data_IF_016533601726
#
_entry.id   IF_016533601726
#
_cell.length_a   1.000
_cell.length_b   1.000
_cell.length_c   1.000
_cell.angle_alpha   90.00
_cell.angle_beta   90.00
_cell.angle_gamma   90.00
#
_symmetry.space_group_name_H-M   'P 1'
#
loop_
_entity.id
_entity.type
_entity.pdbx_description
1 polymer ?
#
# COMPACT_ATOMS: atom_id res chain seq x y z
N UNK A 1 27.75 -17.74 -16.99
CA UNK A 1 28.53 -17.91 -15.59
C UNK A 1 27.60 -17.28 -14.99
N UNK A 2 27.07 -18.15 -14.50
CA UNK A 2 26.29 -18.31 -12.73
C UNK A 2 26.98 -18.25 -12.22
N UNK A 3 26.92 -16.56 -11.41
CA UNK A 3 27.72 -16.21 -9.94
C UNK A 3 26.68 -16.99 -8.99
N UNK A 4 26.48 -17.95 -9.04
CA UNK A 4 26.33 -18.99 -7.64
C UNK A 4 26.54 -18.88 -6.21
N UNK A 5 25.26 -18.45 -5.44
CA UNK A 5 25.90 -18.22 -4.15
C UNK A 5 26.69 -19.06 -3.35
N UNK A 6 27.61 -19.14 -3.22
CA UNK A 6 28.35 -19.88 -2.87
C UNK A 6 29.42 -18.92 -1.76
N UNK A 7 29.30 -19.10 -0.57
CA UNK A 7 29.98 -18.82 0.90
C UNK A 7 29.62 -17.04 1.21
N UNK A 8 29.63 -16.90 2.56
CA UNK A 8 30.00 -16.16 3.33
C UNK A 8 29.06 -14.35 3.82
N UNK A 9 28.06 -14.59 4.26
CA UNK A 9 27.75 -13.76 5.04
C UNK A 9 27.48 -12.35 5.27
N UNK A 10 26.69 -11.83 4.12
CA UNK A 10 26.04 -10.27 4.09
C UNK A 10 24.94 -9.98 3.22
N UNK A 11 24.01 -9.85 3.24
CA UNK A 11 23.17 -9.41 1.74
C UNK A 11 24.03 -8.41 0.65
N UNK A 12 24.48 -8.87 -0.31
CA UNK A 12 25.77 -8.36 -0.68
C UNK A 12 24.92 -7.42 -1.89
N UNK A 13 24.95 -6.22 -1.68
CA UNK A 13 24.36 -5.48 -2.71
C UNK A 13 24.78 -5.76 -4.16
N UNK A 14 23.74 -6.13 -4.93
CA UNK A 14 24.37 -6.36 -6.22
C UNK A 14 24.68 -4.81 -6.77
N UNK A 15 25.41 -4.97 -7.55
CA UNK A 15 26.36 -3.44 -8.36
C UNK A 15 25.54 -3.47 -9.43
N UNK A 16 25.23 -3.91 -10.38
CA UNK A 16 24.17 -3.23 -11.34
C UNK A 16 22.87 -4.63 -11.35
N UNK A 17 22.00 -3.83 -11.76
CA UNK A 17 20.63 -4.74 -12.15
C UNK A 17 20.72 -6.04 -12.50
N UNK A 18 19.84 -7.13 -12.17
CA UNK A 18 19.73 -8.46 -12.45
C UNK A 18 19.66 -8.70 -13.90
N UNK A 19 18.93 -7.71 -14.27
CA UNK A 19 18.40 -8.12 -16.15
C UNK A 19 18.11 -6.60 -16.40
N UNK A 20 17.85 -6.24 -17.52
CA UNK A 20 16.79 -5.02 -18.25
C UNK A 20 15.20 -5.33 -18.09
N UNK A 21 15.06 -4.70 -17.55
CA UNK A 21 13.47 -4.67 -17.33
C UNK A 21 12.46 -3.43 -17.73
N UNK A 22 11.26 -3.37 -18.58
CA UNK A 22 10.60 -2.76 -19.01
C UNK A 22 9.93 -1.75 -17.71
N UNK A 23 9.88 -2.66 -16.11
CA UNK A 23 9.30 -2.01 -15.49
C UNK A 23 10.58 -1.11 -14.63
N UNK A 24 10.36 -0.40 -13.63
CA UNK A 24 11.38 0.46 -12.97
C UNK A 24 10.29 0.62 -11.64
N UNK A 25 11.34 1.13 -10.47
CA UNK A 25 10.70 1.41 -9.35
C UNK A 25 9.67 2.18 -8.87
N UNK A 26 8.98 3.01 -10.10
CA UNK A 26 7.93 3.49 -10.14
C UNK A 26 6.76 2.75 -10.42
N UNK A 27 7.10 1.57 -11.03
CA UNK A 27 6.10 0.19 -11.26
C UNK A 27 5.36 -0.66 -9.84
N UNK A 28 6.34 -0.54 -9.02
CA UNK A 28 6.49 -1.29 -7.79
C UNK A 28 5.68 -0.66 -6.87
N UNK A 29 4.63 -1.25 -6.28
CA UNK A 29 4.10 -0.78 -5.25
C UNK A 29 5.01 -0.87 -3.72
N UNK A 30 4.67 -0.04 -2.34
CA UNK A 30 4.91 0.26 -1.43
C UNK A 30 4.75 -1.47 -0.59
N UNK A 31 4.06 -1.53 -0.60
CA UNK A 31 3.21 -3.52 -0.26
C UNK A 31 2.56 -3.99 -1.30
N UNK A 32 3.53 -5.14 -1.56
CA UNK A 32 2.68 -6.14 -2.82
C UNK A 32 1.39 -6.23 -2.77
N UNK A 33 0.70 -6.40 -3.99
CA UNK A 33 -0.90 -6.60 -3.98
C UNK A 33 -1.28 -7.86 -3.72
N UNK A 34 -2.47 -7.88 -3.51
CA UNK A 34 -2.95 -8.65 -2.92
C UNK A 34 -2.87 -9.81 -4.02
N UNK A 35 -3.38 -9.93 -5.23
CA UNK A 35 -3.48 -10.84 -6.38
C UNK A 35 -2.14 -11.30 -6.52
N UNK A 36 -1.21 -10.11 -6.72
CA UNK A 36 0.08 -10.91 -6.60
C UNK A 36 0.66 -11.52 -5.47
N UNK A 37 0.32 -11.73 -4.00
CA UNK A 37 0.61 -12.29 -3.30
C UNK A 37 -0.12 -13.51 -3.29
N UNK A 38 -1.49 -13.83 -3.24
CA UNK A 38 -1.91 -15.06 -3.62
C UNK A 38 -1.55 -15.66 -4.63
N UNK A 39 -1.08 -15.33 -5.74
CA UNK A 39 -0.52 -16.26 -7.10
C UNK A 39 0.66 -16.86 -6.83
N UNK A 40 2.06 -16.20 -6.27
CA UNK A 40 3.19 -16.43 -6.35
C UNK A 40 3.49 -16.22 -5.05
N UNK A 41 3.34 -16.38 -3.94
CA UNK A 41 3.83 -16.48 -1.84
C UNK A 41 2.61 -16.77 -1.21
N UNK A 42 1.42 -16.70 -1.63
CA UNK A 42 0.08 -17.43 -0.10
C UNK A 42 0.66 -18.54 0.01
N UNK A 43 1.43 -19.60 -0.42
CA UNK A 43 1.81 -21.37 0.25
C UNK A 43 3.33 -20.83 0.77
N UNK A 44 3.96 -20.06 0.95
CA UNK A 44 5.06 -19.89 1.90
C UNK A 44 4.28 -19.73 3.47
N UNK A 45 4.20 -20.63 4.13
CA UNK A 45 3.79 -20.73 5.26
C UNK A 45 4.70 -20.56 6.35
N UNK A 46 4.43 -19.96 7.50
CA UNK A 46 5.25 -20.24 8.57
C UNK A 46 6.33 -18.69 8.73
N UNK A 47 5.55 -18.00 8.08
CA UNK A 47 6.23 -16.16 7.79
C UNK A 47 5.37 -15.37 8.10
N UNK A 48 4.76 -14.20 8.69
CA UNK A 48 4.10 -13.60 8.32
C UNK A 48 4.09 -12.90 7.11
N UNK A 49 2.97 -12.75 6.14
CA UNK A 49 2.40 -12.41 4.81
C UNK A 49 2.99 -10.98 4.75
N UNK A 50 2.88 -10.15 5.88
CA UNK A 50 3.60 -8.77 5.57
C UNK A 50 5.26 -8.37 5.69
N UNK A 51 5.79 -9.77 6.12
CA UNK A 51 7.38 -9.63 6.21
C UNK A 51 7.50 -10.06 4.21
N UNK A 52 6.94 -11.04 4.01
CA UNK A 52 7.02 -11.53 2.40
C UNK A 52 6.49 -10.35 1.49
N UNK A 53 5.80 -9.57 1.75
CA UNK A 53 5.76 -8.54 0.74
C UNK A 53 6.04 -7.33 1.07
N UNK A 54 6.76 -6.92 2.03
CA UNK A 54 7.62 -6.08 2.17
C UNK A 54 9.12 -6.53 1.53
N UNK A 55 9.41 -7.63 1.99
CA UNK A 55 10.49 -8.10 1.20
C UNK A 55 10.26 -8.62 -0.73
N UNK A 56 9.55 -9.02 -1.18
CA UNK A 56 9.16 -9.08 -2.45
C UNK A 56 9.91 -7.50 -3.21
N UNK A 57 8.76 -6.52 -2.43
CA UNK A 57 8.84 -5.36 -3.11
C UNK A 57 10.23 -4.63 -3.25
N UNK A 58 11.61 -5.09 -2.22
CA UNK A 58 12.53 -4.90 -2.42
C UNK A 58 13.28 -5.11 -3.09
N UNK A 59 13.32 -6.68 -3.18
CA UNK A 59 13.63 -7.71 -4.25
C UNK A 59 13.60 -7.33 -5.76
N UNK A 60 12.21 -6.92 -6.43
CA UNK A 60 11.42 -6.11 -7.20
C UNK A 60 12.25 -5.00 -8.09
N UNK A 61 12.70 -4.52 -6.84
CA UNK A 61 13.47 -2.99 -7.20
C UNK A 61 14.76 -3.32 -7.33
N UNK A 62 15.60 -4.23 -6.64
CA UNK A 62 16.88 -4.82 -6.98
C UNK A 62 17.19 -5.69 -8.39
N UNK A 63 16.12 -6.15 -8.44
CA UNK A 63 16.03 -6.70 -10.16
C UNK A 63 16.04 -5.65 -11.25
N UNK A 64 15.50 -4.56 -10.87
CA UNK A 64 15.28 -3.50 -12.11
C UNK A 64 16.39 -2.60 -11.97
N UNK A 65 17.23 -2.26 -11.09
CA UNK A 65 17.77 -1.46 -11.00
C UNK A 65 19.08 -1.72 -10.00
N UNK A 66 18.94 -2.76 -9.36
CA UNK A 66 20.50 -3.13 -8.83
C UNK A 66 20.20 -2.41 -7.68
N UNK A 67 21.40 -2.66 -6.47
CA UNK A 67 22.07 -1.97 -5.18
C UNK A 67 21.72 -2.80 -4.08
N UNK A 68 21.63 -2.25 -3.11
CA UNK A 68 21.08 -2.65 -1.51
C UNK A 68 19.91 -2.52 -1.68
N UNK A 69 19.42 -3.29 -0.44
CA UNK A 69 17.86 -2.99 -0.22
C UNK A 69 17.51 -1.76 0.88
N UNK A 70 18.68 -1.03 1.11
CA UNK A 70 18.64 0.49 1.49
C UNK A 70 18.36 1.48 0.40
N UNK A 71 18.87 0.84 -0.69
CA UNK A 71 19.12 1.84 -1.96
C UNK A 71 17.43 1.92 -2.67
N UNK A 72 17.26 0.17 -2.48
CA UNK A 72 15.74 -0.02 -2.89
C UNK A 72 14.79 0.18 -1.72
N UNK A 73 14.86 0.95 -0.89
CA UNK A 73 13.71 1.08 -0.02
C UNK A 73 13.70 2.26 0.08
N UNK A 74 15.15 3.37 0.01
CA UNK A 74 15.15 4.96 -1.05
C UNK A 74 13.86 5.11 -1.83
N UNK A 75 14.68 4.20 -3.09
CA UNK A 75 13.99 4.57 -4.57
C UNK A 75 12.17 4.36 -3.83
N UNK A 76 11.78 3.46 -3.40
CA UNK A 76 10.46 3.06 -3.06
C UNK A 76 10.20 4.56 -2.64
N UNK A 77 10.85 4.73 -1.84
CA UNK A 77 9.72 6.05 -0.88
C UNK A 77 9.56 5.22 0.95
N UNK A 78 9.66 3.72 0.84
CA UNK A 78 10.09 3.49 2.36
C UNK A 78 10.48 4.37 3.17
N UNK A 79 10.32 4.74 4.58
CA UNK A 79 10.38 5.21 5.39
C UNK A 79 12.02 4.53 6.15
N UNK A 80 12.90 4.79 5.97
CA UNK A 80 14.09 3.91 6.33
C UNK A 80 14.61 4.06 8.20
N UNK A 81 14.02 5.10 8.58
CA UNK A 81 14.52 5.80 9.64
C UNK A 81 14.65 4.76 10.88
N UNK A 82 15.75 5.16 11.69
CA UNK A 82 16.30 4.56 12.61
C UNK A 82 15.38 4.60 14.04
N UNK A 83 14.39 5.72 13.87
CA UNK A 83 13.70 6.13 15.02
C UNK A 83 12.58 5.55 14.88
N UNK A 84 12.10 4.63 13.41
CA UNK A 84 10.89 3.44 13.47
C UNK A 84 10.95 2.44 13.17
N UNK A 85 10.16 1.59 13.96
CA UNK A 85 10.05 0.34 14.96
C UNK A 85 10.48 -1.08 13.84
N UNK A 86 10.45 -0.69 12.71
CA UNK A 86 10.76 -1.30 11.70
C UNK A 86 11.74 -0.85 10.57
N UNK A 87 12.87 -1.78 10.18
CA UNK A 87 13.88 -1.32 9.00
C UNK A 87 13.36 -2.21 7.48
N UNK A 88 13.28 -1.93 6.70
CA UNK A 88 13.11 -1.92 5.54
C UNK A 88 14.03 -3.37 5.77
N UNK A 89 15.10 -3.56 5.82
CA UNK A 89 16.21 -4.68 5.83
C UNK A 89 15.88 -5.82 6.57
N UNK A 90 14.71 -5.90 7.87
CA UNK A 90 14.08 -6.53 8.74
C UNK A 90 13.02 -7.93 7.83
N UNK A 91 12.65 -7.23 6.98
CA UNK A 91 11.85 -8.11 6.55
C UNK A 91 12.27 -9.32 5.48
N UNK A 92 13.14 -8.71 4.83
CA UNK A 92 13.94 -9.35 4.03
C UNK A 92 15.04 -10.42 5.26
N UNK A 93 15.64 -9.77 6.33
CA UNK A 93 16.13 -10.45 7.05
C UNK A 93 14.92 -12.17 7.61
N UNK A 94 14.14 -11.68 8.30
CA UNK A 94 12.92 -12.46 8.20
C UNK A 94 12.79 -13.56 7.21
N UNK A 95 12.83 -12.91 6.04
CA UNK A 95 12.46 -14.00 4.63
C UNK A 95 13.42 -15.01 4.35
N UNK A 96 15.16 -14.55 4.76
CA UNK A 96 16.23 -15.27 4.60
C UNK A 96 16.16 -15.78 5.64
N UNK A 97 16.00 -15.54 7.24
CA UNK A 97 15.92 -16.73 8.08
C UNK A 97 15.05 -17.84 8.07
N UNK A 98 13.71 -17.33 7.26
CA UNK A 98 12.75 -18.39 7.34
C UNK A 98 12.85 -19.67 5.92
N UNK A 99 13.51 -19.12 4.82
CA UNK A 99 13.96 -19.62 3.61
C UNK A 99 15.13 -20.77 4.09
N UNK A 100 16.15 -20.32 5.30
CA UNK A 100 16.70 -21.61 5.62
C UNK A 100 16.17 -22.73 6.30
N UNK A 101 15.08 -22.76 6.44
CA UNK A 101 14.71 -23.50 7.36
C UNK A 101 13.33 -24.50 6.36
N UNK A 102 13.54 -24.37 5.40
CA UNK A 102 12.27 -24.40 4.01
C UNK A 102 13.19 -25.96 3.45
N UNK A 103 12.76 -26.67 2.89
CA UNK A 103 13.16 -27.63 2.09
C UNK A 103 13.34 -27.53 0.57
N UNK A 104 13.29 -25.98 0.13
CA UNK A 104 13.71 -25.18 -0.92
C UNK A 104 13.79 -24.27 -0.29
N UNK A 105 15.22 -23.72 0.28
CA UNK A 105 15.70 -22.11 0.30
C UNK A 105 15.54 -21.12 -1.30
N UNK A 106 15.13 -21.57 -2.08
CA UNK A 106 15.13 -20.55 -3.45
C UNK A 106 13.85 -20.19 -3.57
N UNK A 107 12.82 -20.90 -3.08
CA UNK A 107 11.08 -20.71 -3.13
C UNK A 107 10.45 -19.04 -3.41
N UNK A 108 11.23 -18.31 -2.52
CA UNK A 108 10.84 -16.83 -2.83
C UNK A 108 11.82 -16.17 -3.70
N UNK A 109 12.89 -16.18 -4.15
CA UNK A 109 13.72 -15.73 -4.96
C UNK A 109 13.08 -16.04 -6.64
N UNK A 110 12.31 -17.22 -6.63
CA UNK A 110 11.75 -17.82 -7.47
C UNK A 110 10.58 -17.06 -8.14
N UNK A 111 9.55 -17.08 -6.60
CA UNK A 111 8.59 -16.81 -7.01
C UNK A 111 8.80 -14.77 -7.16
N UNK A 112 9.59 -14.32 -6.58
CA UNK A 112 10.21 -12.81 -7.27
C UNK A 112 10.63 -12.54 -7.90
N UNK A 113 11.11 -13.89 -8.95
CA UNK A 113 12.01 -13.85 -10.37
C UNK A 113 10.49 -13.85 -11.52
N UNK A 114 10.10 -14.55 -11.32
CA UNK A 114 8.12 -15.12 -12.10
C UNK A 114 7.59 -14.37 -11.33
N UNK A 115 7.15 -13.02 -10.84
CA UNK A 115 6.44 -12.05 -10.72
C UNK A 115 7.22 -10.61 -11.92
N UNK A 116 8.76 -11.18 -11.24
CA UNK A 116 9.01 -9.50 -12.33
C UNK A 116 9.10 -10.38 -13.91
N UNK A 117 8.83 -11.38 -14.03
CA UNK A 117 8.84 -12.01 -15.38
C UNK A 117 6.80 -11.75 -15.95
N UNK A 118 6.07 -12.01 -15.13
CA UNK A 118 4.87 -11.17 -15.53
C UNK A 118 4.86 -9.35 -15.53
N UNK A 119 5.80 -8.83 -14.61
CA UNK A 119 5.71 -7.56 -14.42
C UNK A 119 6.42 -6.95 -16.25
N UNK A 120 7.30 -7.89 -16.51
CA UNK A 120 7.84 -7.43 -17.34
C UNK A 120 7.15 -7.50 -18.92
N UNK A 121 6.50 -8.22 -18.86
CA UNK A 121 5.23 -8.69 -20.07
C UNK A 121 4.20 -7.98 -20.37
N UNK A 122 3.64 -6.96 -19.26
CA UNK A 122 2.40 -6.07 -19.03
C UNK A 122 2.73 -4.37 -20.04
N UNK A 123 1.62 -4.23 -20.95
CA UNK A 123 2.02 -3.18 -21.37
C UNK A 123 1.15 -2.25 -20.84
N UNK A 124 0.08 -2.41 -19.65
CA UNK A 124 0.07 -1.65 -18.67
C UNK A 124 0.34 -1.11 -17.25
N UNK A 125 1.53 -1.38 -17.12
CA UNK A 125 2.25 -0.84 -15.35
C UNK A 125 1.56 0.82 -14.80
N UNK A 126 0.93 -0.09 -13.82
CA UNK A 126 0.83 1.49 -12.60
C UNK A 126 1.92 2.11 -12.42
N UNK A 127 1.99 3.46 -12.94
CA UNK A 127 2.96 4.57 -11.75
C UNK A 127 2.46 4.54 -10.76
N UNK A 128 3.19 3.67 -9.83
CA UNK A 128 2.69 3.61 -7.78
C UNK A 128 3.49 4.87 -7.34
N UNK A 129 4.80 5.34 -8.08
CA UNK A 129 5.36 6.83 -7.35
C UNK A 129 4.13 7.94 -7.93
N UNK A 130 3.97 8.00 -9.30
CA UNK A 130 2.83 9.10 -10.08
C UNK A 130 1.86 9.02 -9.01
N UNK A 131 1.13 8.19 -8.20
CA UNK A 131 -0.09 8.30 -7.46
C UNK A 131 0.63 8.76 -6.02
N UNK A 132 1.57 8.20 -5.33
CA UNK A 132 2.04 8.63 -3.96
C UNK A 132 2.35 9.93 -4.09
N UNK A 133 2.77 10.66 -5.06
CA UNK A 133 3.24 12.02 -5.52
C UNK A 133 2.23 12.97 -5.43
N UNK A 134 1.14 12.52 -6.07
CA UNK A 134 -0.40 13.15 -6.11
C UNK A 134 -0.96 12.91 -5.49
N UNK A 135 -0.78 12.14 -4.25
CA UNK A 135 -1.45 11.73 -2.83
C UNK A 135 -0.60 12.58 -1.83
N UNK A 136 0.69 13.08 -1.71
CA UNK A 136 1.81 13.65 -0.68
C UNK A 136 0.90 14.70 0.63
N UNK A 137 -0.13 15.03 -0.03
CA UNK A 137 -0.42 15.95 0.98
C UNK A 137 -2.31 15.76 0.69
N UNK A 138 -2.66 14.56 0.39
CA UNK A 138 -4.01 14.84 0.01
C UNK A 138 -4.68 14.00 1.31
N UNK A 139 -6.06 14.67 1.52
CA UNK A 139 -7.19 13.60 2.64
C UNK A 139 -8.57 13.67 1.24
N UNK A 140 -9.49 13.12 1.81
CA UNK A 140 -10.85 13.02 1.21
C UNK A 140 -11.04 14.66 1.76
N UNK A 141 -11.84 15.97 0.86
CA UNK A 141 -12.73 17.02 0.79
C UNK A 141 -13.66 16.70 1.65
N UNK A 142 -14.16 17.77 2.31
CA UNK A 142 -15.60 17.87 2.93
C UNK A 142 -16.81 17.83 2.41
N UNK A 143 -16.47 18.11 1.14
CA UNK A 143 -17.93 17.65 -0.09
C UNK A 143 -17.85 16.15 -0.19
N UNK A 144 -16.47 16.04 -0.80
CA UNK A 144 -16.93 14.54 -1.04
C UNK A 144 -17.04 13.53 0.06
N UNK A 145 -16.73 13.84 1.37
CA UNK A 145 -17.03 13.12 2.73
C UNK A 145 -18.47 13.25 3.00
N UNK A 146 -19.00 14.50 3.01
CA UNK A 146 -20.28 14.34 2.77
C UNK A 146 -21.17 13.33 2.17
N UNK A 147 -21.35 13.17 0.91
CA UNK A 147 -21.43 12.46 -0.15
C UNK A 147 -21.02 11.24 -0.02
N UNK A 148 -19.71 10.36 0.63
CA UNK A 148 -19.64 9.47 1.05
C UNK A 148 -20.69 8.94 2.74
N UNK A 149 -20.74 9.37 3.03
CA UNK A 149 -21.62 9.46 4.27
C UNK A 149 -23.30 9.31 4.28
N UNK A 150 -23.39 10.52 3.88
CA UNK A 150 -24.51 10.26 3.04
C UNK A 150 -25.25 9.11 2.63
N UNK A 151 -24.85 8.27 2.46
CA UNK A 151 -24.62 6.94 1.54
C UNK A 151 -24.54 5.83 2.64
N UNK A 152 -24.38 5.55 3.44
CA UNK A 152 -23.62 4.81 4.98
C UNK A 152 -25.59 4.88 5.44
N UNK A 153 -26.63 3.81 5.61
CA UNK A 153 -27.42 4.03 6.24
C UNK A 153 -26.94 4.14 7.85
N UNK A 154 -28.24 5.03 8.19
CA UNK A 154 -27.95 5.56 9.71
C UNK A 154 -28.74 4.22 10.10
N UNK A 155 -28.17 3.29 11.14
CA UNK A 155 -28.85 2.30 11.91
C UNK A 155 -30.07 2.58 12.76
N UNK A 156 -31.13 1.68 12.31
CA UNK A 156 -32.38 2.55 12.88
C UNK A 156 -32.69 2.14 14.54
N UNK A 157 -32.01 1.12 15.04
CA UNK A 157 -32.13 0.67 16.08
C UNK A 157 -31.25 1.28 17.50
N UNK A 158 -31.17 0.65 18.42
CA UNK A 158 -30.48 1.23 19.99
C UNK A 158 -29.00 0.85 19.83
N UNK A 159 -28.50 2.06 18.62
CA UNK A 159 -26.64 1.82 18.55
C UNK A 159 -27.06 3.83 18.62
N UNK A 160 -25.65 4.38 19.20
CA UNK A 160 -25.35 5.32 18.78
C UNK A 160 -25.40 6.00 17.34
N UNK A 161 -25.53 6.64 16.92
CA UNK A 161 -25.27 7.17 15.15
C UNK A 161 -23.53 7.00 14.91
N UNK A 162 -23.40 7.04 13.58
CA UNK A 162 -21.64 6.40 13.40
C UNK A 162 -21.09 7.61 13.75
N UNK A 163 -19.95 7.72 13.93
CA UNK A 163 -18.77 8.54 13.84
C UNK A 163 -18.57 8.93 12.35
N UNK A 164 -18.87 10.14 12.02
CA UNK A 164 -18.20 10.70 10.57
C UNK A 164 -17.94 12.22 10.91
N UNK A 165 -17.08 12.31 11.99
CA UNK A 165 -15.80 13.62 12.67
C UNK A 165 -15.08 13.66 11.33
N UNK A 166 -14.10 14.85 11.37
CA UNK A 166 -13.12 15.04 10.61
C UNK A 166 -11.77 13.61 11.13
N UNK A 167 -12.14 13.15 12.15
CA UNK A 167 -11.30 11.73 12.89
C UNK A 167 -11.20 10.77 11.87
N UNK A 168 -13.02 10.48 11.67
CA UNK A 168 -13.60 9.31 10.28
C UNK A 168 -13.21 9.19 8.86
N UNK A 169 -13.02 10.64 8.95
CA UNK A 169 -12.68 11.35 7.32
C UNK A 169 -11.10 11.11 7.51
N UNK A 170 -10.25 11.48 8.41
CA UNK A 170 -8.71 11.16 8.20
C UNK A 170 -8.89 9.38 8.19
N UNK A 171 -9.00 8.69 8.63
CA UNK A 171 -9.60 7.03 8.59
C UNK A 171 -9.57 6.82 6.65
N UNK A 172 -10.73 7.09 6.65
CA UNK A 172 -10.91 7.09 5.17
C UNK A 172 -10.08 7.60 4.53
N UNK A 173 -9.18 8.59 4.19
CA UNK A 173 -8.23 9.14 3.45
C UNK A 173 -7.14 8.04 3.54
N UNK A 174 -6.76 7.55 4.40
CA UNK A 174 -5.77 6.13 4.61
C UNK A 174 -6.38 5.39 3.88
N UNK A 175 -7.53 4.85 4.34
CA UNK A 175 -7.71 3.30 3.84
C UNK A 175 -8.20 3.73 1.64
N UNK A 176 -8.51 4.91 1.62
CA UNK A 176 -8.20 5.79 0.01
C UNK A 176 -6.77 5.13 -0.32
N UNK A 177 -6.08 6.15 0.32
CA UNK A 177 -4.88 5.80 -0.38
C UNK A 177 -3.74 4.78 -0.25
N UNK A 178 -4.30 3.86 0.57
CA UNK A 178 -3.66 2.71 0.85
C UNK A 178 -4.17 1.87 -0.56
N UNK A 179 -5.59 1.59 -0.74
CA UNK A 179 -5.86 1.16 -2.10
C UNK A 179 -5.42 1.66 -3.21
N UNK A 180 -5.38 2.95 -3.18
CA UNK A 180 -4.61 3.90 -4.43
C UNK A 180 -3.04 3.80 -4.94
N UNK A 181 -2.11 3.44 -3.39
CA UNK A 181 -0.54 3.48 -3.96
C UNK A 181 -0.39 1.89 -3.72
N UNK A 182 -0.61 1.54 -3.26
CA UNK A 182 -0.80 -0.12 -2.45
C UNK A 182 0.23 0.12 -1.95
N UNK A 183 0.52 0.86 -0.37
CA UNK A 183 1.12 1.04 0.08
C UNK A 183 0.45 0.93 1.82
N UNK A 184 1.52 1.05 2.89
CA UNK A 184 1.12 0.29 4.18
C UNK A 184 0.06 1.65 4.56
N UNK A 185 -0.92 1.60 5.17
CA UNK A 185 -1.66 2.44 6.54
C UNK A 185 -0.52 3.83 7.18
N UNK A 186 0.68 2.84 7.87
CA UNK A 186 1.45 4.09 8.46
C UNK A 186 1.78 4.90 7.58
N UNK A 187 2.16 4.96 6.11
CA UNK A 187 3.01 5.85 5.67
C UNK A 187 1.62 6.75 4.71
N UNK A 188 0.24 6.48 4.91
CA UNK A 188 -0.68 7.76 4.41
C UNK A 188 -0.26 8.71 5.11
N UNK A 189 -0.15 9.67 4.42
CA UNK A 189 -0.14 11.56 4.84
C UNK A 189 -1.41 11.92 5.77
N UNK A 190 -1.39 12.44 6.57
CA UNK A 190 -2.31 12.87 8.00
C UNK A 190 -2.58 14.23 8.02
N UNK A 191 -2.81 15.25 7.22
CA UNK A 191 -2.65 16.41 7.00
C UNK A 191 -4.29 16.80 7.76
N UNK A 192 -5.35 15.98 8.21
CA UNK A 192 -6.41 16.71 9.53
C UNK A 192 -5.48 15.97 10.38
N UNK A 193 -4.86 15.17 10.99
CA UNK A 193 -4.52 14.83 12.42
C UNK A 193 -3.48 15.92 12.54
N UNK A 194 -2.90 16.43 11.71
CA UNK A 194 -1.60 17.24 11.54
C UNK A 194 -1.85 18.65 12.06
N UNK A 195 -2.99 19.11 11.65
CA UNK A 195 -3.73 20.52 12.28
C UNK A 195 -4.28 20.23 13.80
N UNK A 196 -4.86 19.17 14.33
CA UNK A 196 -5.61 18.99 15.47
C UNK A 196 -4.26 19.29 17.04
N UNK A 197 -4.60 19.73 17.71
CA UNK A 197 -3.07 19.79 18.50
C UNK A 197 -2.61 18.32 18.96
N UNK A 198 -1.17 18.23 20.11
CA UNK A 198 -0.69 17.50 20.04
C UNK A 198 -0.87 16.11 20.76
N UNK A 199 -1.88 16.40 21.62
CA UNK A 199 -2.22 15.48 22.85
C UNK A 199 -3.36 14.21 21.89
N UNK A 200 -3.96 15.23 20.90
CA UNK A 200 -4.73 14.19 19.78
C UNK A 200 -4.29 13.67 19.07
N UNK A 201 -2.79 13.77 18.49
CA UNK A 201 -2.58 13.35 17.69
C UNK A 201 -2.52 11.39 17.93
N UNK A 202 -1.70 11.53 19.06
CA UNK A 202 -1.49 9.83 19.40
C UNK A 202 -2.89 8.67 19.71
N UNK A 203 -3.91 9.48 20.35
CA UNK A 203 -5.33 8.79 20.39
C UNK A 203 -5.96 8.33 18.58
N UNK A 204 -5.46 9.07 17.59
CA UNK A 204 -6.38 9.36 16.43
C UNK A 204 -5.26 7.86 15.58
N UNK A 205 -4.00 7.94 16.08
CA UNK A 205 -3.13 6.76 15.51
C UNK A 205 -3.43 5.22 16.02
N UNK A 206 -3.73 5.65 17.46
CA UNK A 206 -4.13 4.28 18.04
C UNK A 206 -5.57 4.02 17.57
N UNK A 207 -6.66 4.67 17.50
CA UNK A 207 -7.79 4.19 17.03
C UNK A 207 -7.27 3.86 15.43
N UNK A 208 -6.88 4.45 14.32
CA UNK A 208 -6.16 4.24 13.12
C UNK A 208 -5.22 3.18 12.78
N UNK A 209 -4.80 2.27 13.79
CA UNK A 209 -4.13 1.19 13.93
C UNK A 209 -5.14 -0.03 14.54
N UNK A 210 -5.64 0.70 15.33
CA UNK A 210 -7.08 -0.66 15.94
C UNK A 210 -8.47 -1.02 14.99
N UNK A 211 -8.10 -0.03 14.06
CA UNK A 211 -9.58 0.01 12.59
C UNK A 211 -8.51 -0.76 11.81
N UNK A 212 -7.69 -0.48 11.37
CA UNK A 212 -6.97 -1.37 10.53
C UNK A 212 -6.71 -2.79 10.59
N UNK A 213 -6.19 -3.07 11.96
CA UNK A 213 -6.20 -4.01 12.50
C UNK A 213 -7.48 -5.30 12.77
N UNK A 214 -8.98 -4.31 12.62
CA UNK A 214 -9.94 -5.06 11.90
C UNK A 214 -10.62 -5.33 10.82
N UNK A 215 -9.68 -4.48 9.96
CA UNK A 215 -9.84 -4.65 8.46
C UNK A 215 -9.24 -6.19 7.80
N UNK A 216 -7.87 -5.73 8.48
CA UNK A 216 -6.89 -7.33 8.43
C UNK A 216 -7.27 -8.34 9.01
N UNK A 217 -8.12 -8.24 10.28
CA UNK A 217 -8.67 -9.81 10.88
C UNK A 217 -10.25 -10.32 10.14
N UNK A 218 -10.65 -9.15 9.29
CA UNK A 218 -12.41 -9.43 8.93
C UNK A 218 -13.24 -9.72 9.38
N UNK A 219 -12.77 -8.62 10.85
CA UNK A 219 -13.84 -8.46 12.07
C UNK A 219 -14.24 -7.13 12.24
N UNK A 220 -14.30 -6.23 10.80
CA UNK A 220 -15.68 -5.48 11.16
C UNK A 220 -17.05 -5.32 10.95
N UNK A 221 -17.77 -4.57 11.53
CA UNK A 221 -18.97 -4.37 11.38
C UNK A 221 -19.69 -4.30 10.26
N UNK A 222 -20.95 -4.92 9.65
CA UNK A 222 -21.70 -4.20 8.77
C UNK A 222 -21.54 -2.78 8.25
N UNK A 223 -21.55 -1.64 9.04
CA UNK A 223 -21.44 0.05 8.63
C UNK A 223 -20.42 0.47 8.37
N UNK A 224 -19.01 -0.34 8.77
CA UNK A 224 -17.91 -0.51 8.28
C UNK A 224 -17.55 -1.13 7.37
N UNK A 225 -18.11 -2.68 6.74
CA UNK A 225 -17.98 -2.93 5.48
C UNK A 225 -19.11 -2.55 4.45
N UNK A 226 -20.12 -1.57 4.91
CA UNK A 226 -20.89 -0.78 3.61
C UNK A 226 -19.80 0.60 3.13
N UNK A 227 -18.94 1.07 4.04
CA UNK A 227 -18.08 2.34 4.29
C UNK A 227 -16.71 1.90 3.73
N UNK A 228 -16.32 0.72 3.88
CA UNK A 228 -15.22 0.56 2.76
C UNK A 228 -15.50 0.44 1.87
N UNK A 229 -16.75 -0.40 1.24
CA UNK A 229 -17.24 -0.71 -0.57
C UNK A 229 -16.98 0.70 -0.93
N UNK A 230 -17.73 1.44 -0.40
CA UNK A 230 -17.73 2.82 -0.85
C UNK A 230 -16.52 3.48 -0.78
N UNK A 231 -15.50 3.59 -0.29
CA UNK A 231 -14.27 4.23 -0.62
C UNK A 231 -13.40 3.35 -1.40
N UNK A 232 -13.63 2.09 -1.73
CA UNK A 232 -12.92 0.90 -2.59
C UNK A 232 -13.63 1.57 -4.34
N UNK A 233 -14.69 1.50 -4.51
CA UNK A 233 -15.54 2.62 -5.31
C UNK A 233 -15.05 3.43 -5.79
N UNK A 234 -14.49 4.47 -4.86
CA UNK A 234 -13.84 6.08 -4.25
C UNK A 234 -12.43 6.07 -5.33
N UNK A 235 -11.95 5.08 -4.54
CA UNK A 235 -10.38 4.94 -5.05
C UNK A 235 -10.39 4.26 -6.49
N UNK A 236 -10.99 3.03 -6.97
CA UNK A 236 -11.54 3.17 -8.02
C UNK A 236 -11.95 4.11 -9.35
N UNK A 237 -12.86 5.07 -9.04
CA UNK A 237 -12.86 6.25 -9.66
C UNK A 237 -11.74 7.01 -9.68
N UNK A 238 -10.89 7.21 -8.49
CA UNK A 238 -9.85 8.38 -8.64
C UNK A 238 -8.66 7.62 -9.77
N UNK A 239 -8.49 6.30 -9.28
CA UNK A 239 -7.07 5.93 -9.76
C UNK A 239 -6.84 6.02 -11.49
N UNK A 240 -7.70 6.08 -12.28
CA UNK A 240 -7.51 6.43 -14.06
C UNK A 240 -7.43 8.23 -14.40
N UNK A 241 -8.17 8.57 -12.90
CA UNK A 241 -7.76 10.16 -12.98
C UNK A 241 -6.46 10.71 -12.55
N UNK A 242 -5.84 9.92 -11.70
CA UNK A 242 -4.55 10.20 -11.11
C UNK A 242 -3.41 9.91 -12.28
N UNK A 243 -3.68 8.55 -13.13
CA UNK A 243 -3.08 7.59 -13.68
C UNK A 243 -2.87 8.81 -15.11
N UNK A 244 -3.37 9.91 -15.65
CA UNK A 244 -3.47 10.44 -16.40
C UNK A 244 -3.31 11.87 -16.44
N UNK A 245 -3.87 12.50 -15.23
CA UNK A 245 -3.47 14.04 -14.88
C UNK A 245 -2.64 14.20 -13.85
N UNK A 246 -2.37 13.01 -13.50
CA UNK A 246 -1.15 13.47 -12.09
C UNK A 246 -1.57 14.18 -11.32
N UNK A 247 -2.87 14.38 -10.67
CA UNK A 247 -3.34 14.94 -9.55
C UNK A 247 -5.00 14.40 -9.16
N UNK A 248 -4.99 14.05 -7.89
CA UNK A 248 -6.27 14.05 -7.15
C UNK A 248 -7.56 15.50 -7.15
N UNK A 249 -8.44 15.71 -8.09
CA UNK A 249 -9.06 16.37 -7.95
C UNK A 249 -10.00 17.15 -6.82
N UNK A 250 -10.04 18.31 -6.58
CA UNK A 250 -11.17 17.77 -5.18
C UNK A 250 -12.69 18.21 -5.42
N UNK A 251 -13.38 17.62 -4.45
CA UNK A 251 -14.43 17.81 -5.13
C UNK A 251 -15.55 16.81 -5.81
N UNK A 252 -15.05 15.89 -6.28
CA UNK A 252 -15.27 14.99 -7.37
C UNK A 252 -15.55 13.57 -6.71
N UNK A 253 -17.02 12.85 -7.02
CA UNK A 253 -16.96 11.29 -6.69
C UNK A 253 -17.69 10.85 -7.86
N UNK A 254 -17.65 9.60 -7.80
CA UNK A 254 -18.25 9.06 -9.27
C UNK A 254 -20.09 8.54 -9.09
N UNK A 255 -20.31 9.42 -7.81
CA UNK A 255 -21.95 9.72 -7.26
C UNK A 255 -22.32 11.18 -7.79
N UNK A 256 -21.36 11.89 -7.91
CA UNK A 256 -21.89 13.53 -7.86
C UNK A 256 -22.80 13.20 -9.36
N UNK A 257 -23.98 14.25 -9.50
CA UNK A 257 -24.91 13.69 -10.70
C UNK A 257 -23.48 15.27 -11.49
N UNK A 258 -23.78 14.40 -12.57
CA UNK A 258 -23.02 15.44 -13.54
C UNK A 258 -24.45 16.09 -13.82
N UNK A 259 -24.46 17.28 -13.75
CA UNK A 259 -25.55 18.68 -14.41
C UNK A 259 -24.38 18.81 -15.38
N UNK A 260 -24.46 17.46 -16.42
CA UNK A 260 -24.37 18.02 -18.06
C UNK A 260 -25.57 18.53 -18.71
N UNK A 261 -26.25 19.45 -17.99
CA UNK A 261 -26.96 20.50 -19.08
C UNK A 261 -26.36 20.46 -20.31
N UNK A 262 -25.80 19.92 -21.46
CA UNK A 262 -25.98 20.60 -22.29
C UNK A 262 -27.36 20.97 -23.41
N UNK A 263 -27.20 22.04 -23.57
CA UNK A 263 -28.42 22.29 -24.70
C UNK A 263 -27.69 22.89 -25.74
#
# INVERSE_FOLDING_TARGET
>A
MLQTYARELRPRALKRPIRRTRFGPQHIPHFLEDDWYARYFAHMDGIPASSIRRAAVLHLCQIAVGGSLFKSGTLLGLPLNPAGTHRASDNAKAVHNWARTRPDPQEFELAVHALADELDSRNDLIDYRRRRDALRHWCIDPATWNEITARIPIPTGRGGRPDFSDRKRQTASIVTWTILTQGEHVYSPHPIRDQQPRGTHHLWRTSDSAFWARIQHGTTGTTDNNWLSLLSQYAAFLAPIIDKGGTAPPGIAPWTATTTAVR
#
